data_IF_462078232225
#
_entry.id   IF_462078232225
#
_cell.length_a   1.000
_cell.length_b   1.000
_cell.length_c   1.000
_cell.angle_alpha   90.00
_cell.angle_beta   90.00
_cell.angle_gamma   90.00
#
_symmetry.space_group_name_H-M   'P 1'
#
loop_
_entity.id
_entity.type
_entity.pdbx_description
1 polymer ?
#
# COMPACT_ATOMS: atom_id res chain seq x y z
N UNK A 1 -7.76 18.96 -4.71
CA UNK A 1 -7.15 17.55 -4.37
C UNK A 1 -8.12 16.63 -4.44
N UNK A 2 -7.70 15.81 -4.72
CA UNK A 2 -8.78 14.47 -4.68
C UNK A 2 -9.12 14.00 -2.71
N UNK A 3 -10.12 13.04 -2.99
CA UNK A 3 -10.70 12.57 -1.57
C UNK A 3 -9.75 11.69 -1.28
N UNK A 4 -9.12 11.59 0.18
CA UNK A 4 -7.60 10.33 0.20
C UNK A 4 -8.68 9.78 1.58
N UNK A 5 -8.45 8.20 1.87
CA UNK A 5 -8.12 8.14 3.07
C UNK A 5 -7.04 7.74 3.45
N UNK A 6 -6.65 8.32 4.96
CA UNK A 6 -5.30 8.26 5.55
C UNK A 6 -5.44 7.91 6.83
N UNK A 7 -4.33 6.30 6.75
CA UNK A 7 -3.82 5.63 8.29
C UNK A 7 -3.01 6.31 8.56
N UNK A 8 -3.37 6.67 10.05
CA UNK A 8 -2.61 6.99 10.89
C UNK A 8 -2.04 6.35 12.38
N UNK A 9 -1.32 5.79 12.55
CA UNK A 9 -0.64 5.54 14.14
C UNK A 9 -1.36 6.04 15.47
N UNK A 10 -1.75 6.91 15.03
CA UNK A 10 -2.65 7.56 16.75
C UNK A 10 -3.79 7.82 16.64
N UNK A 11 -4.54 7.59 15.30
CA UNK A 11 -5.89 7.55 15.13
C UNK A 11 -6.93 6.96 14.29
N UNK A 12 -6.25 5.76 13.91
CA UNK A 12 -6.92 4.55 13.08
C UNK A 12 -6.69 4.94 11.28
N UNK A 13 -8.00 5.52 11.08
CA UNK A 13 -7.81 6.15 9.60
C UNK A 13 -8.38 7.37 9.40
N UNK A 14 -8.31 8.21 8.79
CA UNK A 14 -8.75 9.53 8.93
C UNK A 14 -8.81 10.07 6.88
N UNK A 15 -9.86 10.55 6.94
CA UNK A 15 -10.81 11.21 5.65
C UNK A 15 -9.80 12.55 5.27
N UNK A 16 -9.39 12.83 4.57
CA UNK A 16 -8.67 14.14 4.38
C UNK A 16 -10.25 14.77 3.28
N UNK A 17 -10.47 15.89 3.38
CA UNK A 17 -11.81 16.89 3.59
C UNK A 17 -11.53 17.28 1.97
N UNK A 18 -11.91 17.87 1.35
CA UNK A 18 -11.72 18.75 -0.03
C UNK A 18 -10.99 20.10 -0.02
N UNK A 19 -10.78 20.69 1.40
CA UNK A 19 -10.24 21.92 1.79
C UNK A 19 -9.04 21.17 2.58
N UNK A 20 -7.61 21.62 2.27
CA UNK A 20 -6.50 21.05 3.33
C UNK A 20 -6.17 21.71 4.52
N UNK A 21 -7.59 23.00 4.83
CA UNK A 21 -7.49 23.53 6.01
C UNK A 21 -8.74 23.18 6.77
N UNK A 22 -9.79 22.51 6.11
CA UNK A 22 -10.37 21.72 7.15
C UNK A 22 -9.90 20.47 7.83
N UNK A 23 -10.35 20.30 9.29
CA UNK A 23 -10.10 19.21 10.23
C UNK A 23 -10.19 17.75 9.33
N UNK A 24 -9.24 16.52 9.07
CA UNK A 24 -9.91 15.73 8.73
C UNK A 24 -11.48 15.04 9.27
N UNK A 25 -12.25 14.43 9.12
CA UNK A 25 -13.47 13.64 9.87
C UNK A 25 -12.05 12.45 10.07
N UNK A 26 -12.46 12.36 11.26
CA UNK A 26 -11.58 11.36 12.40
C UNK A 26 -12.55 10.16 11.92
N UNK A 27 -12.34 8.58 11.56
CA UNK A 27 -12.83 7.64 11.59
C UNK A 27 -12.86 6.97 13.36
N UNK A 28 -13.56 6.91 14.05
CA UNK A 28 -13.08 6.98 15.92
C UNK A 28 -12.69 5.19 15.64
N UNK A 29 -11.34 4.64 15.98
CA UNK A 29 -10.91 3.55 15.72
C UNK A 29 -11.53 2.98 17.09
N UNK A 30 -11.91 1.95 17.01
CA UNK A 30 -12.08 0.65 18.14
C UNK A 30 -11.09 0.81 19.30
N UNK A 31 -11.53 0.81 20.29
CA UNK A 31 -10.23 0.60 21.41
C UNK A 31 -9.28 -0.61 20.92
N UNK A 32 -8.13 -0.29 21.14
CA UNK A 32 -7.13 -1.38 21.32
C UNK A 32 -6.82 -1.30 19.48
N UNK A 33 -6.52 -0.73 18.79
CA UNK A 33 -5.80 -0.35 17.74
C UNK A 33 -4.37 0.14 17.42
N UNK A 34 -3.68 -1.48 16.80
CA UNK A 34 -2.06 -1.66 17.18
C UNK A 34 -1.21 -1.75 15.94
N UNK A 35 -1.16 -0.28 15.57
CA UNK A 35 -0.25 0.08 14.33
C UNK A 35 -1.43 -0.26 13.14
N UNK A 36 -1.74 1.08 12.83
CA UNK A 36 -2.52 0.82 11.26
C UNK A 36 -1.66 0.70 9.82
N UNK A 37 -1.63 0.01 9.28
CA UNK A 37 -0.73 0.21 7.92
C UNK A 37 -1.33 0.42 6.73
N UNK A 38 -1.34 -0.41 5.73
CA UNK A 38 -1.88 -0.54 4.37
C UNK A 38 -3.39 0.08 4.29
N UNK A 39 -3.84 0.19 3.35
CA UNK A 39 -5.13 1.09 3.25
C UNK A 39 -6.09 0.58 1.71
N UNK A 40 -7.06 -0.04 1.99
CA UNK A 40 -7.58 0.05 0.31
C UNK A 40 -9.22 0.30 1.08
N UNK A 41 -9.70 0.52 -0.26
CA UNK A 41 -11.36 0.33 -0.34
C UNK A 41 -11.79 -1.20 -1.24
N UNK A 42 -12.97 -1.62 -0.34
CA UNK A 42 -13.66 -2.59 -1.39
C UNK A 42 -14.91 -2.38 -1.75
N UNK A 43 -15.45 -3.16 -2.64
CA UNK A 43 -16.18 -2.92 -3.74
C UNK A 43 -18.00 -2.40 -2.75
N UNK A 44 -18.19 -2.94 -1.43
CA UNK A 44 -19.43 -2.42 -0.86
C UNK A 44 -19.31 -1.03 -0.63
N UNK A 45 -17.61 -0.46 -1.06
CA UNK A 45 -17.37 0.70 -0.29
C UNK A 45 -16.66 1.01 1.53
N UNK A 46 -16.35 -0.24 2.37
CA UNK A 46 -15.73 0.19 3.17
C UNK A 46 -14.23 0.35 2.90
N UNK A 47 -14.05 0.39 3.85
CA UNK A 47 -11.87 0.78 4.03
C UNK A 47 -11.41 -0.23 5.23
N UNK A 48 -10.31 -1.17 4.18
CA UNK A 48 -9.84 -2.16 5.02
C UNK A 48 -8.63 -1.61 5.38
N UNK A 49 -8.19 -1.97 6.66
CA UNK A 49 -6.95 -1.31 7.12
C UNK A 49 -5.97 -2.80 7.80
N UNK A 50 -4.85 -2.94 7.43
CA UNK A 50 -3.93 -4.04 8.32
C UNK A 50 -3.52 -3.72 9.60
N UNK A 51 -4.37 -4.31 10.73
CA UNK A 51 -3.96 -3.56 11.87
C UNK A 51 -3.04 -4.81 12.88
N UNK A 52 -1.31 -3.99 12.56
CA UNK A 52 -0.20 -5.01 12.81
C UNK A 52 -0.28 -5.91 13.73
N UNK A 53 0.01 -5.03 14.77
CA UNK A 53 0.35 -5.88 16.21
C UNK A 53 -0.82 -6.36 16.47
N UNK A 54 -2.09 -6.50 16.25
CA UNK A 54 -3.33 -7.22 16.52
C UNK A 54 -3.14 -8.27 15.35
N UNK A 55 -2.49 -8.20 15.08
CA UNK A 55 -2.53 -9.70 13.95
C UNK A 55 -3.87 -9.97 13.06
N UNK A 56 -4.27 -8.82 12.78
CA UNK A 56 -6.06 -9.02 12.32
C UNK A 56 -6.06 -7.34 10.68
N UNK A 57 -6.95 -7.87 10.21
CA UNK A 57 -7.32 -6.91 9.01
C UNK A 57 -8.90 -6.28 9.78
N UNK A 58 -9.15 -5.03 9.69
CA UNK A 58 -10.21 -3.97 10.18
C UNK A 58 -10.90 -3.62 8.78
N UNK A 59 -12.06 -3.94 8.92
CA UNK A 59 -12.92 -2.75 8.08
C UNK A 59 -14.14 -1.87 8.60
N UNK A 60 -13.87 -0.66 7.98
CA UNK A 60 -15.26 0.11 8.55
C UNK A 60 -16.18 0.82 7.56
N UNK A 61 -16.84 1.46 7.81
CA UNK A 61 -17.51 2.55 6.97
C UNK A 61 -17.00 3.78 6.72
N UNK A 62 -16.35 4.40 5.05
CA UNK A 62 -15.98 6.16 5.39
C UNK A 62 -16.22 6.81 6.97
N UNK A 63 -17.82 6.59 7.50
CA UNK A 63 -18.40 7.77 8.36
C UNK A 63 -17.47 7.54 9.40
N UNK A 64 -16.73 6.34 9.64
CA UNK A 64 -16.71 5.72 11.46
C UNK A 64 -17.04 4.45 11.90
N UNK A 65 -17.81 4.15 11.69
CA UNK A 65 -19.23 3.40 11.93
C UNK A 65 -19.04 1.99 11.54
N UNK A 66 -19.49 0.66 11.90
CA UNK A 66 -19.70 -0.81 11.55
C UNK A 66 -18.19 -1.36 11.71
N UNK A 67 -17.16 -1.49 12.75
CA UNK A 67 -15.97 -1.71 12.67
C UNK A 67 -16.24 -3.46 12.65
N UNK A 68 -15.56 -3.98 12.28
CA UNK A 68 -15.05 -5.36 11.90
C UNK A 68 -14.16 -5.83 11.83
N UNK A 69 -13.52 -7.21 12.96
CA UNK A 69 -12.23 -7.25 12.51
C UNK A 69 -11.78 -8.67 11.99
N UNK A 70 -11.46 -9.15 11.28
CA UNK A 70 -11.23 -10.22 10.81
C UNK A 70 -9.58 -10.99 10.76
N UNK A 71 -9.49 -12.03 11.43
CA UNK A 71 -8.26 -12.38 11.78
C UNK A 71 -7.51 -12.78 13.05
N UNK A 72 -6.40 -13.50 13.57
CA UNK A 72 -6.27 -13.80 14.59
C UNK A 72 -4.41 -13.74 14.44
N UNK A 73 -3.59 -13.65 15.35
CA UNK A 73 -2.18 -14.47 15.36
C UNK A 73 -1.79 -16.08 15.23
N UNK A 74 -1.13 -16.10 13.98
CA UNK A 74 -0.45 -17.25 13.92
C UNK A 74 -0.08 -17.40 12.17
N UNK A 75 -0.32 -18.66 11.80
CA UNK A 75 -0.08 -18.95 10.31
C UNK A 75 -1.05 -19.79 9.43
N UNK A 76 -1.91 -19.87 10.32
CA UNK A 76 -2.69 -20.97 9.36
C UNK A 76 -4.01 -20.33 9.02
N UNK A 77 -5.03 -20.50 7.87
CA UNK A 77 -6.11 -20.13 7.53
C UNK A 77 -7.02 -18.98 8.66
N UNK A 78 -7.17 -18.06 8.72
CA UNK A 78 -7.74 -16.79 9.19
C UNK A 78 -7.01 -16.40 10.36
N UNK A 79 -5.36 -16.53 9.81
CA UNK A 79 -4.70 -16.39 10.58
C UNK A 79 -3.47 -15.07 10.28
N UNK A 80 -2.70 -14.10 10.61
CA UNK A 80 -1.86 -13.48 10.17
C UNK A 80 -0.57 -12.99 11.36
N UNK A 81 0.31 -13.18 11.05
CA UNK A 81 1.72 -12.63 11.71
C UNK A 81 1.79 -11.15 11.05
N UNK A 82 1.91 -9.65 11.62
CA UNK A 82 1.96 -8.56 11.18
C UNK A 82 1.76 -8.50 9.97
N UNK A 83 0.49 -8.04 9.39
CA UNK A 83 0.31 -8.13 8.45
C UNK A 83 0.57 -6.45 8.16
N UNK A 84 0.76 -5.80 6.99
CA UNK A 84 1.45 -4.59 6.36
C UNK A 84 0.51 -4.25 5.48
N UNK A 85 0.55 -4.92 4.24
CA UNK A 85 -0.57 -4.16 3.25
C UNK A 85 -2.00 -4.89 2.80
N UNK A 86 -2.68 -3.82 2.42
CA UNK A 86 -3.90 -4.48 1.54
C UNK A 86 -3.92 -4.19 0.40
N UNK A 87 -4.53 -4.81 -0.52
CA UNK A 87 -4.65 -4.40 -1.60
C UNK A 87 -6.50 -4.89 -2.25
N UNK A 88 -6.86 -4.77 -3.21
CA UNK A 88 -8.31 -5.38 -3.77
C UNK A 88 -8.60 -5.00 -5.04
N UNK A 89 -8.70 -6.31 -5.65
CA UNK A 89 -8.68 -6.37 -7.09
C UNK A 89 -10.51 -5.86 -7.62
N UNK A 90 -10.51 -5.58 -8.75
CA UNK A 90 -11.85 -4.46 -9.56
C UNK A 90 -12.54 -5.90 -9.47
N UNK A 91 -12.35 -7.43 -8.85
CA UNK A 91 -13.56 -8.27 -9.04
C UNK A 91 -13.66 -8.34 -7.67
N UNK A 92 -13.48 -7.68 -6.44
CA UNK A 92 -13.53 -7.31 -5.14
C UNK A 92 -12.63 -8.43 -4.50
N UNK A 93 -11.67 -8.96 -5.23
CA UNK A 93 -10.84 -10.03 -3.97
C UNK A 93 -9.86 -9.48 -3.09
N UNK A 94 -10.04 -9.67 -2.03
CA UNK A 94 -8.44 -8.59 -1.37
C UNK A 94 -7.35 -9.89 -1.30
N UNK A 95 -6.22 -9.01 -0.87
CA UNK A 95 -4.42 -9.20 -0.67
C UNK A 95 -4.33 -8.58 0.53
N UNK A 96 -3.74 -10.03 0.88
CA UNK A 96 -2.92 -9.12 2.42
C UNK A 96 -1.23 -9.42 2.35
N UNK A 97 -0.81 -8.69 2.45
CA UNK A 97 0.72 -8.81 2.89
C UNK A 97 1.19 -9.55 4.17
N UNK A 98 1.19 -10.61 4.39
CA UNK A 98 0.71 -11.13 5.74
C UNK A 98 3.03 -11.42 5.44
N UNK A 99 3.31 -10.15 6.31
CA UNK A 99 4.72 -9.89 6.44
C UNK A 99 5.32 -11.03 7.53
N UNK A 100 5.10 -10.85 8.43
CA UNK A 100 5.70 -11.74 9.20
C UNK A 100 5.71 -13.14 8.89
N UNK A 101 4.40 -13.76 8.13
CA UNK A 101 5.20 -15.07 7.52
C UNK A 101 5.32 -15.33 6.14
N UNK A 102 5.29 -14.17 5.76
CA UNK A 102 6.61 -13.98 4.34
C UNK A 102 5.61 -14.41 3.46
N UNK A 103 4.53 -14.67 3.29
CA UNK A 103 3.66 -14.39 1.89
C UNK A 103 2.72 -13.31 1.69
N UNK A 104 1.92 -13.41 0.66
CA UNK A 104 0.44 -13.40 0.15
C UNK A 104 -0.60 -14.03 1.18
N UNK A 105 -1.59 -13.65 1.58
CA UNK A 105 -2.81 -14.25 1.56
C UNK A 105 -3.80 -13.46 0.36
N UNK A 106 -4.73 -14.34 0.01
CA UNK A 106 -5.78 -13.89 -1.23
C UNK A 106 -7.07 -14.54 -0.76
N UNK A 107 -7.92 -13.08 -0.63
CA UNK A 107 -9.53 -13.89 -0.01
C UNK A 107 -10.48 -13.72 -0.46
N UNK A 108 -11.60 -13.81 -1.11
CA UNK A 108 -12.81 -13.43 -1.82
C UNK A 108 -13.38 -12.38 -1.42
N UNK A 109 -13.78 -12.92 -0.13
CA UNK A 109 -14.20 -11.71 1.18
C UNK A 109 -13.79 -11.46 2.53
N UNK A 110 -13.85 -10.49 2.79
CA UNK A 110 -13.85 -9.31 4.42
C UNK A 110 -13.71 -10.46 5.09
N UNK A 111 -14.32 -11.73 5.21
CA UNK A 111 -15.08 -13.19 6.12
C UNK A 111 -13.89 -14.20 6.46
N UNK A 112 -12.84 -13.80 5.00
CA UNK A 112 -12.11 -15.40 4.74
C UNK A 112 -12.03 -16.30 3.97
N UNK A 113 -13.37 -15.98 3.22
CA UNK A 113 -14.06 -17.27 2.28
C UNK A 113 -12.88 -16.86 1.41
N UNK A 114 -12.88 -18.06 0.61
CA UNK A 114 -11.71 -18.34 -0.33
C UNK A 114 -10.41 -18.33 0.12
N UNK A 115 -10.04 -18.47 1.11
CA UNK A 115 -8.77 -18.28 1.80
C UNK A 115 -7.84 -19.12 0.98
N UNK A 116 -6.75 -18.66 0.18
CA UNK A 116 -4.88 -19.12 -0.31
C UNK A 116 -3.93 -18.21 0.13
N UNK A 117 -3.07 -19.04 -0.04
CA UNK A 117 -1.70 -18.27 0.66
C UNK A 117 -0.56 -18.67 -0.16
N UNK A 118 0.19 -17.55 -0.82
CA UNK A 118 1.17 -17.75 -1.49
C UNK A 118 2.47 -17.54 -0.81
N UNK A 119 3.67 -17.72 -1.09
CA UNK A 119 4.79 -17.65 -0.39
C UNK A 119 4.91 -19.10 0.66
N UNK A 120 5.94 -18.46 1.41
CA UNK A 120 6.12 -19.65 2.77
C UNK A 120 7.50 -19.04 3.52
N UNK A 121 6.91 -19.27 4.47
CA UNK A 121 7.85 -18.58 5.81
C UNK A 121 8.68 -19.99 5.80
N UNK A 122 10.37 -19.48 5.05
CA UNK A 122 11.59 -20.09 5.00
C UNK A 122 12.26 -19.76 5.40
N UNK A 123 13.74 -20.12 5.81
CA UNK A 123 14.68 -19.51 6.23
C UNK A 123 15.07 -18.62 6.28
N UNK A 124 15.61 -17.29 7.05
CA UNK A 124 15.77 -15.89 6.49
C UNK A 124 17.07 -15.96 5.14
N UNK A 125 17.19 -15.27 4.46
CA UNK A 125 17.74 -15.08 3.21
C UNK A 125 17.35 -15.75 1.88
N UNK A 126 16.38 -16.72 2.14
CA UNK A 126 16.01 -17.28 0.90
C UNK A 126 14.90 -16.55 -0.28
N UNK A 127 15.55 -16.11 -1.20
CA UNK A 127 14.71 -15.52 -2.50
C UNK A 127 14.86 -16.21 -3.47
N UNK A 128 13.14 -16.02 -4.27
CA UNK A 128 13.14 -16.80 -5.52
C UNK A 128 11.74 -16.52 -5.92
N UNK A 129 11.25 -17.09 -7.02
CA UNK A 129 9.59 -17.81 -7.14
C UNK A 129 8.76 -18.32 -6.21
N UNK A 130 8.29 -17.76 -5.28
CA UNK A 130 7.50 -18.39 -4.45
C UNK A 130 7.93 -18.20 -2.73
N UNK A 131 8.38 -17.15 -2.77
CA UNK A 131 9.82 -16.62 -1.62
C UNK A 131 10.01 -15.54 -1.23
N UNK A 132 8.77 -14.74 -0.95
CA UNK A 132 8.99 -13.39 0.13
C UNK A 132 10.01 -13.12 1.02
N UNK A 133 10.79 -12.30 1.34
CA UNK A 133 11.76 -11.84 2.48
C UNK A 133 10.55 -10.75 3.52
N UNK A 134 10.02 -10.32 2.43
CA UNK A 134 9.12 -9.34 3.92
C UNK A 134 8.49 -8.43 3.09
N UNK A 135 7.24 -8.96 2.90
CA UNK A 135 6.01 -8.52 1.35
C UNK A 135 5.60 -7.33 2.43
N UNK A 136 5.65 -6.32 2.36
CA UNK A 136 5.42 -4.88 2.81
C UNK A 136 4.10 -3.94 2.45
N UNK A 137 4.33 -3.58 1.21
CA UNK A 137 3.30 -2.69 0.43
C UNK A 137 2.85 -3.43 -0.81
N UNK A 138 1.50 -3.55 -1.27
CA UNK A 138 0.68 -4.36 -2.29
C UNK A 138 0.16 -3.91 -2.98
N UNK A 139 -0.21 -3.92 -4.29
CA UNK A 139 -1.10 -2.96 -4.93
C UNK A 139 -1.65 -4.03 -6.26
N UNK A 140 -3.00 -4.34 -6.32
CA UNK A 140 -3.73 -4.65 -7.69
C UNK A 140 -3.75 -3.79 -8.81
N UNK A 141 -3.74 -4.34 -9.94
CA UNK A 141 -3.79 -3.57 -11.20
C UNK A 141 -3.49 -3.85 -12.62
N UNK A 142 -3.41 -3.66 -13.46
CA UNK A 142 -3.20 -4.06 -14.63
C UNK A 142 -1.91 -5.18 -14.75
N UNK A 143 -1.99 -6.57 -14.97
CA UNK A 143 -0.70 -7.61 -15.01
C UNK A 143 -0.61 -7.99 -13.60
N UNK A 144 -1.47 -8.12 -12.77
CA UNK A 144 -2.02 -8.55 -11.61
C UNK A 144 -1.16 -8.30 -10.63
N UNK A 145 -0.72 -8.39 -9.24
CA UNK A 145 -0.50 -7.84 -8.04
C UNK A 145 1.05 -7.12 -8.06
N UNK A 146 1.25 -6.22 -7.96
CA UNK A 146 2.69 -5.89 -8.03
C UNK A 146 2.97 -5.49 -5.65
N UNK A 147 4.13 -5.95 -5.46
CA UNK A 147 4.57 -6.49 -4.26
C UNK A 147 5.69 -5.79 -3.49
N UNK A 148 5.93 -4.97 -3.11
CA UNK A 148 7.01 -4.77 -2.41
C UNK A 148 7.74 -5.59 -1.12
N UNK A 149 8.79 -6.06 -1.77
CA UNK A 149 10.07 -6.78 -0.80
C UNK A 149 10.47 -6.21 -0.30
N UNK A 150 10.61 -5.07 0.24
CA UNK A 150 11.79 -4.42 1.11
C UNK A 150 12.69 -5.07 1.88
N UNK A 151 13.01 -6.40 2.26
CA UNK A 151 13.73 -7.29 3.00
C UNK A 151 14.31 -7.87 1.83
N UNK A 152 14.20 -7.85 0.93
CA UNK A 152 14.87 -8.29 -0.24
C UNK A 152 15.01 -6.96 -1.21
N UNK A 153 15.02 -6.10 -1.18
CA UNK A 153 15.11 -4.69 -1.91
C UNK A 153 14.66 -4.71 -3.58
N UNK A 154 13.41 -5.32 -3.76
CA UNK A 154 12.85 -5.61 -4.93
C UNK A 154 11.68 -4.97 -4.80
N UNK A 155 11.02 -5.13 -6.31
CA UNK A 155 9.67 -5.06 -7.01
C UNK A 155 9.62 -6.81 -7.52
N UNK A 156 7.99 -7.32 -6.74
CA UNK A 156 7.55 -8.77 -7.28
C UNK A 156 6.21 -7.98 -8.15
N UNK A 157 5.66 -8.90 -9.18
CA UNK A 157 4.61 -8.86 -10.14
C UNK A 157 4.58 -10.53 -9.94
N UNK A 158 2.86 -10.79 -9.82
CA UNK A 158 2.34 -11.75 -10.20
C UNK A 158 0.95 -11.75 -11.22
N UNK A 159 0.62 -11.84 -11.86
CA UNK A 159 -0.16 -11.58 -12.91
C UNK A 159 -0.94 -12.88 -12.62
N UNK A 160 -1.10 -14.03 -11.87
CA UNK A 160 -1.56 -14.93 -11.17
C UNK A 160 -0.80 -14.93 -10.33
N UNK A 161 -1.93 -15.81 -9.07
CA UNK A 161 -1.22 -15.81 -7.62
C UNK A 161 -0.86 -17.72 -8.35
N UNK A 162 0.32 -17.48 -8.18
CA UNK A 162 1.23 -18.67 -8.08
C UNK A 162 2.64 -18.89 -8.75
N UNK A 163 3.57 -19.55 -8.13
CA UNK A 163 4.81 -19.61 -8.35
C UNK A 163 5.52 -19.40 -9.95
N UNK A 164 4.69 -19.68 -10.91
CA UNK A 164 4.84 -19.49 -11.83
C UNK A 164 4.60 -18.02 -13.12
N UNK A 165 3.74 -17.17 -11.76
CA UNK A 165 3.94 -16.06 -12.67
C UNK A 165 4.35 -14.96 -11.76
N UNK A 166 5.46 -15.40 -11.11
CA UNK A 166 6.70 -14.53 -10.37
C UNK A 166 7.69 -13.79 -11.51
N UNK A 167 7.44 -12.42 -11.11
CA UNK A 167 8.21 -11.46 -12.01
C UNK A 167 8.83 -10.40 -11.16
N UNK A 168 10.66 -10.04 -11.41
CA UNK A 168 10.85 -9.40 -10.41
C UNK A 168 11.93 -8.33 -11.07
N UNK A 169 12.12 -7.30 -11.09
CA UNK A 169 12.75 -6.08 -11.48
C UNK A 169 14.02 -5.73 -10.87
N UNK A 170 14.67 -6.06 -9.91
CA UNK A 170 15.94 -5.14 -9.50
C UNK A 170 16.21 -5.71 -8.10
N UNK A 171 16.20 -7.04 -7.87
CA UNK A 171 17.37 -7.68 -6.72
C UNK A 171 18.55 -6.52 -6.47
N UNK A 172 18.65 -6.05 -5.52
CA UNK A 172 19.49 -5.14 -5.15
C UNK A 172 19.74 -3.79 -6.09
N UNK A 173 18.98 -3.38 -6.68
CA UNK A 173 19.13 -2.09 -6.91
C UNK A 173 18.22 -1.26 -6.28
N UNK A 174 16.83 -1.62 -5.94
CA UNK A 174 16.21 -0.76 -4.89
C UNK A 174 17.21 -0.56 -2.97
N UNK A 175 16.66 0.04 -2.58
CA UNK A 175 17.47 0.01 -1.17
C UNK A 175 16.39 -0.14 0.15
N UNK A 176 15.05 0.54 -0.25
CA UNK A 176 13.83 -0.32 0.44
C UNK A 176 12.68 0.61 -0.16
N UNK A 177 11.94 -0.30 -1.10
CA UNK A 177 10.93 -0.41 -1.81
C UNK A 177 10.12 -0.48 -0.60
N UNK A 178 8.93 0.82 0.04
CA UNK A 178 8.18 0.93 0.34
C UNK A 178 6.87 1.23 0.02
N UNK A 179 6.57 1.88 -0.86
CA UNK A 179 5.33 2.06 -1.33
C UNK A 179 4.98 1.52 -2.85
N UNK A 180 3.68 1.07 -3.41
CA UNK A 180 4.25 0.83 -5.01
C UNK A 180 2.99 1.40 -5.56
N UNK A 181 2.25 1.78 -6.43
CA UNK A 181 0.95 2.21 -7.13
C UNK A 181 0.83 1.71 -8.55
N UNK A 182 0.39 1.38 -9.02
CA UNK A 182 -0.15 0.44 -10.41
C UNK A 182 -1.19 1.57 -11.06
N UNK A 183 -0.57 2.36 -12.18
CA UNK A 183 -1.50 2.86 -12.84
C UNK A 183 -2.52 2.13 -13.94
N UNK A 184 -3.56 2.69 -14.68
CA UNK A 184 -3.90 1.72 -15.57
C UNK A 184 -3.41 1.40 -16.84
N UNK A 185 -2.24 2.05 -17.12
CA UNK A 185 -2.19 1.62 -18.24
C UNK A 185 -0.94 0.80 -17.73
N UNK A 186 -0.85 0.06 -16.42
CA UNK A 186 0.40 -0.82 -16.12
C UNK A 186 1.70 -0.02 -15.56
N UNK A 187 2.22 1.29 -15.52
CA UNK A 187 3.13 2.15 -14.66
C UNK A 187 3.17 2.04 -13.66
N UNK A 188 4.08 1.02 -13.12
CA UNK A 188 4.56 1.29 -11.67
C UNK A 188 5.35 2.28 -11.48
N UNK A 189 4.94 2.74 -10.05
CA UNK A 189 5.99 4.05 -9.76
C UNK A 189 5.94 3.48 -7.65
N UNK A 190 7.01 3.17 -7.94
CA UNK A 190 7.79 2.67 -6.34
C UNK A 190 8.38 3.95 -5.63
N UNK A 191 7.72 4.38 -4.87
CA UNK A 191 8.55 5.07 -3.05
C UNK A 191 9.64 4.16 -3.11
N UNK A 192 11.02 4.56 -2.93
CA UNK A 192 12.06 3.79 -2.11
C UNK A 192 12.37 4.91 -0.96
N UNK A 193 11.90 4.51 -0.05
CA UNK A 193 12.44 5.11 1.26
C UNK A 193 13.42 5.53 1.69
N UNK A 194 14.44 5.02 1.00
CA UNK A 194 16.27 5.86 1.07
C UNK A 194 16.48 6.46 0.27
N UNK A 195 15.92 6.83 -1.15
CA UNK A 195 16.23 7.49 -1.87
C UNK A 195 15.54 8.34 -2.51
N UNK A 196 16.16 9.42 -2.81
CA UNK A 196 14.70 11.00 -3.33
C UNK A 196 14.04 10.48 -4.64
N UNK A 197 12.98 11.11 -4.95
CA UNK A 197 12.34 10.89 -5.68
C UNK A 197 11.31 9.47 -5.83
N UNK A 198 10.59 9.30 -7.05
CA UNK A 198 9.87 8.17 -7.04
C UNK A 198 10.48 7.29 -8.20
N UNK A 199 10.62 6.39 -8.77
CA UNK A 199 11.33 5.05 -9.60
C UNK A 199 9.90 5.00 -10.56
N UNK A 200 10.12 5.55 -11.78
CA UNK A 200 8.78 4.77 -12.52
C UNK A 200 9.52 3.48 -13.43
N UNK A 201 8.47 2.48 -13.92
CA UNK A 201 8.80 1.27 -13.77
C UNK A 201 8.00 1.27 -15.71
N UNK A 202 7.95 0.50 -16.22
CA UNK A 202 7.08 0.21 -17.20
C UNK A 202 6.39 -1.90 -17.20
N UNK A 203 7.39 -2.51 -16.57
CA UNK A 203 7.12 -3.76 -15.93
C UNK A 203 8.13 -3.64 -14.88
N UNK A 204 7.88 -5.05 -14.14
CA UNK A 204 8.96 -5.37 -12.97
C UNK A 204 10.26 -6.47 -13.84
N UNK A 205 10.21 -6.34 -15.11
CA UNK A 205 11.41 -7.08 -15.26
C UNK A 205 12.72 -6.18 -16.30
N UNK A 206 11.70 -4.91 -16.30
CA UNK A 206 12.40 -3.75 -17.35
C UNK A 206 13.20 -3.02 -16.56
N UNK A 207 13.35 -3.15 -15.18
CA UNK A 207 14.38 -2.02 -14.60
C UNK A 207 13.81 -0.83 -14.17
N UNK A 208 14.49 0.11 -13.91
CA UNK A 208 13.87 1.67 -13.14
C UNK A 208 13.95 2.49 -15.12
N UNK A 209 12.78 2.66 -15.49
CA UNK A 209 13.20 3.82 -17.19
C UNK A 209 13.06 5.33 -16.53
N UNK A 210 12.47 5.75 -15.39
CA UNK A 210 12.46 7.19 -15.04
C UNK A 210 12.46 7.33 -13.65
N UNK A 211 12.51 8.24 -12.74
CA UNK A 211 12.56 8.81 -11.79
C UNK A 211 12.59 10.53 -11.64
N UNK A 212 11.34 10.70 -11.36
CA UNK A 212 10.77 11.79 -10.52
C UNK A 212 11.55 12.38 -9.47
N UNK A 213 12.04 13.58 -10.11
CA UNK A 213 12.83 14.45 -8.32
C UNK A 213 12.22 15.63 -8.61
N UNK A 214 12.35 15.89 -7.41
CA UNK A 214 11.73 17.43 -6.45
C UNK A 214 12.46 17.34 -5.19
N UNK A 215 12.16 18.89 -5.06
CA UNK A 215 13.13 19.13 -3.73
C UNK A 215 12.20 18.46 -2.19
N UNK A 216 10.77 18.28 -2.62
CA UNK A 216 10.13 17.97 -1.21
C UNK A 216 10.06 16.22 -1.54
N UNK A 217 10.48 15.55 -2.66
CA UNK A 217 10.38 13.93 -2.54
C UNK A 217 11.50 13.45 -2.10
N UNK A 218 11.70 13.54 -0.68
CA UNK A 218 12.61 12.86 0.20
C UNK A 218 11.74 11.64 0.74
N UNK A 219 12.40 10.26 0.97
CA UNK A 219 11.58 9.29 1.77
C UNK A 219 10.49 9.03 0.97
N UNK A 220 9.77 9.08 0.01
CA UNK A 220 8.49 8.25 -0.55
C UNK A 220 8.07 7.87 -0.23
N UNK A 221 6.93 7.57 0.90
CA UNK A 221 5.92 6.23 2.24
C UNK A 221 4.91 6.04 1.73
N UNK A 222 4.29 6.85 1.08
CA UNK A 222 3.07 5.60 0.48
C UNK A 222 2.56 6.74 -0.62
N UNK A 223 1.83 6.14 -1.04
CA UNK A 223 1.32 6.46 -2.76
C UNK A 223 -0.41 6.17 -2.86
N UNK A 224 -1.50 6.47 -3.81
CA UNK A 224 -2.11 6.55 -3.87
C UNK A 224 -2.79 7.26 -5.37
N UNK A 225 -3.22 6.10 -6.54
CA UNK A 225 -3.72 6.55 -7.71
C UNK A 225 -4.63 7.26 -7.50
N UNK A 226 -4.96 8.78 -8.23
CA UNK A 226 -5.86 9.27 -7.70
C UNK A 226 -6.72 9.73 -9.30
N UNK A 227 -5.81 9.21 -10.80
CA UNK A 227 -6.64 8.48 -12.03
C UNK A 227 -5.80 8.33 -12.54
N UNK A 228 -5.84 8.23 -13.92
CA UNK A 228 -5.06 7.69 -15.20
C UNK A 228 -3.59 8.11 -15.21
N UNK A 229 -3.73 9.12 -15.22
CA UNK A 229 -2.26 10.26 -15.04
C UNK A 229 -2.02 10.54 -13.90
N UNK A 230 -2.40 9.95 -12.65
CA UNK A 230 -2.12 11.00 -11.21
C UNK A 230 -2.18 10.47 -10.42
N UNK A 231 -1.49 10.56 -9.31
CA UNK A 231 -1.19 9.72 -7.82
C UNK A 231 -1.45 10.70 -6.88
N UNK A 232 -1.83 10.53 -5.47
CA UNK A 232 -1.14 10.80 -4.62
C UNK A 232 0.21 10.58 -3.43
N UNK A 233 1.07 11.37 -3.25
CA UNK A 233 2.39 10.63 -2.77
C UNK A 233 2.64 11.49 -1.44
N UNK A 234 2.80 10.75 -0.40
CA UNK A 234 3.30 11.24 0.97
C UNK A 234 4.57 10.76 0.93
N UNK A 235 5.44 12.08 1.83
CA UNK A 235 6.93 12.32 1.92
C UNK A 235 6.73 11.89 3.43
N UNK A 236 8.10 11.66 4.05
CA UNK A 236 8.78 11.33 5.67
C UNK A 236 10.05 12.18 5.01
N UNK A 237 10.68 13.19 6.34
CA UNK A 237 9.98 13.39 7.28
C UNK A 237 9.22 14.70 7.32
N UNK A 238 8.95 14.86 5.90
CA UNK A 238 8.57 16.50 6.07
C UNK A 238 7.09 16.41 6.12
N UNK A 239 6.07 15.19 6.19
CA UNK A 239 4.75 15.03 5.73
C UNK A 239 3.94 15.79 4.77
N UNK A 240 4.80 16.09 4.14
CA UNK A 240 4.30 16.48 2.68
C UNK A 240 3.40 15.53 1.85
N UNK A 241 2.33 15.91 1.57
CA UNK A 241 1.40 15.59 0.52
C UNK A 241 1.25 15.84 -0.25
N UNK A 242 1.77 15.59 -1.76
CA UNK A 242 1.92 15.82 -3.23
C UNK A 242 0.79 14.77 -4.07
N UNK A 243 0.49 16.58 -4.86
CA UNK A 243 0.03 15.53 -6.28
C UNK A 243 0.92 15.04 -7.27
N UNK A 244 1.22 13.84 -8.07
CA UNK A 244 1.91 13.70 -8.84
C UNK A 244 1.51 13.52 -10.29
N UNK A 245 1.04 14.54 -11.15
CA UNK A 245 0.64 14.16 -12.66
C UNK A 245 0.97 14.14 -13.97
N UNK A 246 1.03 13.20 -14.63
CA UNK A 246 1.50 13.25 -16.16
C UNK A 246 0.80 14.01 -17.15
N UNK A 247 1.63 14.85 -17.49
CA UNK A 247 1.27 15.69 -19.15
C UNK A 247 1.85 15.07 -19.93
N UNK A 248 1.64 16.26 -21.24
CA UNK A 248 2.22 16.27 -22.50
C UNK A 248 4.13 16.24 -22.10
N UNK A 249 4.01 17.06 -20.98
CA UNK A 249 5.33 17.48 -20.38
C UNK A 249 6.35 16.71 -19.74
N UNK A 250 5.79 15.97 -19.41
CA UNK A 250 5.96 14.87 -18.32
C UNK A 250 5.50 14.73 -16.65
N UNK A 251 6.31 14.41 -16.23
CA UNK A 251 5.84 14.29 -14.51
C UNK A 251 5.82 15.48 -13.97
N UNK A 252 4.74 16.12 -13.62
CA UNK A 252 4.96 17.14 -12.87
C UNK A 252 4.30 17.01 -11.04
N UNK A 253 4.96 17.76 -10.00
CA UNK A 253 4.57 17.18 -8.95
C UNK A 253 4.06 18.79 -8.16
N UNK A 254 2.96 18.86 -7.12
CA UNK A 254 3.11 19.99 -6.64
C UNK A 254 2.58 19.76 -5.32
N UNK A 255 3.23 20.40 -4.08
CA UNK A 255 2.81 20.28 -2.75
C UNK A 255 1.55 20.75 -2.30
N UNK A 256 0.70 19.32 -1.80
CA UNK A 256 -1.09 20.10 -2.03
C UNK A 256 -1.19 20.39 -0.33
N UNK A 257 -0.44 19.44 0.60
CA UNK A 257 -0.71 20.11 1.88
C UNK A 257 0.33 19.26 2.44
N UNK A 258 0.54 19.92 4.11
CA UNK A 258 1.31 18.80 5.31
C UNK A 258 0.43 18.26 6.15
N UNK A 259 0.47 17.25 6.30
CA UNK A 259 -0.40 16.45 7.04
C UNK A 259 -0.28 16.39 8.52
N UNK A 260 0.26 17.23 8.51
CA UNK A 260 0.90 17.68 10.58
C UNK A 260 0.06 18.77 10.80
N UNK A 261 -0.48 19.55 9.94
CA UNK A 261 -1.22 21.17 9.91
C UNK A 261 -2.34 20.42 10.00
N UNK A 262 -2.90 19.98 9.48
CA UNK A 262 -4.47 18.99 9.22
C UNK A 262 -4.21 17.99 10.95
N UNK A 263 -3.68 17.64 10.91
CA UNK A 263 -3.64 16.87 12.70
C UNK A 263 -3.39 15.57 12.47
N UNK A 264 -2.94 15.04 11.22
CA UNK A 264 -2.19 13.83 10.96
C UNK A 264 -0.59 13.25 10.84
N UNK A 265 -0.30 12.94 11.77
CA UNK A 265 0.93 13.26 12.56
C UNK A 265 2.22 11.78 12.43
N UNK A 266 1.28 10.78 12.12
CA UNK A 266 1.77 9.29 11.92
C UNK A 266 1.26 8.37 10.36
N UNK A 267 1.28 8.92 9.58
CA UNK A 267 0.58 8.46 8.65
C UNK A 267 1.34 7.18 8.14
N UNK A 268 0.77 6.26 7.62
CA UNK A 268 1.58 4.86 7.25
C UNK A 268 0.98 4.37 5.69
N UNK A 269 -0.66 4.88 5.40
CA UNK A 269 -0.81 4.50 4.11
C UNK A 269 -2.08 5.62 3.69
N UNK A 270 -2.00 5.86 2.06
CA UNK A 270 -3.16 6.69 1.87
C UNK A 270 -4.24 5.60 0.73
N UNK A 271 -5.35 6.04 0.51
CA UNK A 271 -6.02 5.50 -0.27
C UNK A 271 -6.97 6.37 -0.89
N UNK A 272 -7.55 6.07 -2.12
CA UNK A 272 -8.41 7.29 -2.49
C UNK A 272 -9.93 6.66 -2.69
N UNK A 273 -10.36 8.14 -2.49
CA UNK A 273 -12.03 7.68 -2.31
C UNK A 273 -12.63 8.57 -3.30
N UNK A 274 -14.15 7.60 -3.90
CA UNK A 274 -14.68 8.97 -4.84
C UNK A 274 -15.14 10.17 -4.60
#
# INVERSE_FOLDING_TARGET
MARLAVSDLRRGVSILQANPSDPPADVPAPAGFGLPYGLARIPDGRLLTADRSQSRIIACAEDGTNWESFGSQGAGVGQFQNPMGVAVSDEGRIFVADTGNFRIVAMDAFDGTGWQTYGQKIAAGSVGPGRFAGPACIQHGPGGLVVADPAAARIVQLAQLDDASWDVSSQGTFRNPAAVAVLPDGTIIVGDLTREGLSIMASPSGGITETILGDVLRYPAALAVTSADSLAAFFLPTLALCSVVRDASGWNVSLDARLDQVGIRRPTALCQLP
#
